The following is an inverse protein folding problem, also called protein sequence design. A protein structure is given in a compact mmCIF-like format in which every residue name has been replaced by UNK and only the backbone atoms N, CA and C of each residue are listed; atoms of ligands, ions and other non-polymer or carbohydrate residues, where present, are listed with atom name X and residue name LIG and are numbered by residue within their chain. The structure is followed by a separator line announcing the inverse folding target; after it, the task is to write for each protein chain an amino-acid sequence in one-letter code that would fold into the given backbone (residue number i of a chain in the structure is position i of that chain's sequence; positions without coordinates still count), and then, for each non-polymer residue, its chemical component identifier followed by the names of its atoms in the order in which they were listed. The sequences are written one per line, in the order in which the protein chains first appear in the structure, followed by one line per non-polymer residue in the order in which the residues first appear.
data_IF_459455733772
#
_entry.id   IF_459455733772
#
_cell.length_a   1.000
_cell.length_b   1.000
_cell.length_c   1.000
_cell.angle_alpha   90.00
_cell.angle_beta   90.00
_cell.angle_gamma   90.00
#
_symmetry.space_group_name_H-M   'P 1'
#
loop_
_entity.id
_entity.type
_entity.pdbx_description
1 polymer ?
#
# COMPACT_ATOMS: atom_id res chain seq x y z
N UNK A 1 13.95 17.62 -12.24
CA UNK A 1 14.48 15.85 -12.63
C UNK A 1 14.46 14.95 -11.88
N UNK A 2 14.01 13.91 -11.98
CA UNK A 2 13.29 13.18 -11.40
C UNK A 2 14.58 12.22 -11.12
N UNK A 3 14.37 11.78 -9.40
CA UNK A 3 15.59 10.89 -9.35
C UNK A 3 15.14 8.81 -9.55
N UNK A 4 15.80 8.40 -10.60
CA UNK A 4 15.10 7.47 -10.21
C UNK A 4 15.25 6.08 -9.47
N UNK A 5 13.90 5.22 -9.05
CA UNK A 5 13.48 4.83 -7.84
C UNK A 5 14.08 3.25 -8.61
N UNK A 6 15.86 3.05 -8.44
CA UNK A 6 16.42 1.92 -8.78
C UNK A 6 16.45 0.69 -7.79
N UNK A 7 15.80 1.09 -6.08
CA UNK A 7 16.07 0.29 -5.34
C UNK A 7 14.68 0.67 -4.18
N UNK A 8 14.40 -0.06 -3.56
CA UNK A 8 13.16 -0.14 -2.60
C UNK A 8 13.97 0.86 -1.92
N UNK A 9 12.69 1.96 -1.40
CA UNK A 9 12.81 2.97 -0.36
C UNK A 9 11.38 2.73 0.76
N UNK A 10 11.97 2.67 1.90
CA UNK A 10 11.11 2.05 2.78
C UNK A 10 10.91 3.77 3.41
N UNK A 11 9.33 4.17 4.03
CA UNK A 11 8.96 5.40 4.62
C UNK A 11 7.68 5.16 5.54
N UNK A 12 7.88 5.31 6.97
CA UNK A 12 6.80 5.54 8.29
C UNK A 12 6.29 6.94 7.28
N UNK A 13 4.90 6.03 7.57
CA UNK A 13 2.90 7.03 7.52
C UNK A 13 2.36 7.07 8.66
N UNK A 14 1.67 8.04 8.97
CA UNK A 14 0.47 7.95 10.03
C UNK A 14 -0.60 7.75 9.13
N UNK A 15 -1.70 7.17 8.75
CA UNK A 15 -2.76 7.45 8.41
C UNK A 15 -4.23 7.23 9.06
N UNK A 16 -4.79 7.91 9.45
CA UNK A 16 -5.66 7.93 10.53
C UNK A 16 -5.30 7.43 11.92
N UNK A 17 -4.03 8.08 12.21
CA UNK A 17 -3.74 8.28 13.72
C UNK A 17 -2.97 6.67 14.60
N UNK A 18 -2.66 5.73 13.34
CA UNK A 18 -2.02 4.41 12.94
C UNK A 18 -0.57 4.49 12.34
N UNK A 19 0.18 3.65 12.51
CA UNK A 19 1.16 3.87 11.87
C UNK A 19 1.64 2.87 10.84
N UNK A 20 1.85 3.15 10.07
CA UNK A 20 2.38 2.41 8.46
C UNK A 20 3.86 2.99 8.01
N UNK A 21 4.12 1.20 7.67
CA UNK A 21 5.43 1.73 6.76
C UNK A 21 4.86 1.12 4.98
N UNK A 22 5.21 2.43 4.34
CA UNK A 22 5.08 2.07 3.17
C UNK A 22 6.57 1.64 2.20
N UNK A 23 6.72 0.47 1.67
CA UNK A 23 7.47 0.48 0.68
C UNK A 23 7.63 1.09 -0.63
N UNK A 24 8.19 1.34 -1.22
CA UNK A 24 7.78 2.18 -2.71
C UNK A 24 9.19 1.19 -3.17
N UNK A 25 8.91 0.58 -4.30
CA UNK A 25 10.19 -0.18 -5.30
C UNK A 25 10.03 0.14 -6.70
N UNK A 26 11.23 -0.31 -7.63
CA UNK A 26 10.48 -0.36 -9.23
C UNK A 26 8.94 -1.06 -9.47
N UNK A 27 9.14 -2.06 -8.94
CA UNK A 27 7.60 -2.83 -9.32
C UNK A 27 6.43 -2.53 -8.93
N UNK A 28 6.35 -1.42 -7.96
CA UNK A 28 5.09 -0.94 -7.02
C UNK A 28 5.14 -0.95 -5.57
N UNK A 29 4.14 -0.76 -5.14
CA UNK A 29 4.29 -0.04 -3.22
C UNK A 29 3.68 -1.16 -2.55
N UNK A 30 4.13 -1.29 -1.78
CA UNK A 30 3.36 -2.15 -0.50
C UNK A 30 3.39 -1.24 0.90
N UNK A 31 2.19 -1.25 1.81
CA UNK A 31 1.73 -0.45 2.54
C UNK A 31 1.41 -1.51 3.37
N UNK A 32 2.56 -1.65 4.55
CA UNK A 32 2.11 -2.49 5.73
C UNK A 32 2.00 -2.02 6.93
N UNK A 33 0.50 -2.56 7.83
CA UNK A 33 0.13 -1.95 9.22
C UNK A 33 1.76 -2.31 10.25
N UNK A 34 2.27 -1.16 11.09
CA UNK A 34 3.62 -1.40 12.14
C UNK A 34 3.07 -2.59 13.08
N UNK A 35 3.97 -3.60 12.79
CA UNK A 35 3.85 -4.63 13.83
C UNK A 35 3.23 -6.28 13.20
N UNK A 36 2.52 -5.67 12.23
CA UNK A 36 1.54 -6.77 11.22
C UNK A 36 2.60 -7.03 10.10
N UNK A 37 2.56 -8.59 9.39
CA UNK A 37 3.28 -8.90 8.11
C UNK A 37 2.70 -8.98 6.38
N UNK A 38 0.84 -9.10 7.51
CA UNK A 38 0.28 -8.35 5.88
C UNK A 38 -0.01 -7.15 5.52
N UNK A 39 -0.13 -7.02 4.24
CA UNK A 39 -0.26 -5.56 4.00
C UNK A 39 -0.36 -5.59 2.21
N UNK A 40 -1.21 -4.67 1.96
CA UNK A 40 -1.76 -4.29 0.76
C UNK A 40 -0.49 -3.76 -0.20
N UNK A 41 -0.35 -4.56 -1.69
CA UNK A 41 0.30 -4.87 -2.56
C UNK A 41 -0.05 -4.37 -3.90
N UNK A 42 0.28 -3.33 -4.53
CA UNK A 42 -0.29 -2.56 -5.64
C UNK A 42 1.10 -2.18 -6.80
N UNK A 43 0.55 -2.82 -7.91
CA UNK A 43 1.79 -2.56 -9.20
C UNK A 43 1.73 -1.32 -9.49
N UNK A 44 2.75 -0.54 -10.54
CA UNK A 44 2.06 0.49 -10.78
C UNK A 44 1.62 0.63 -11.96
N UNK A 45 1.37 -0.77 -12.83
CA UNK A 45 0.32 -1.07 -13.71
C UNK A 45 -1.00 -0.87 -13.43
N UNK A 46 -1.46 -1.55 -12.20
CA UNK A 46 -2.92 -1.71 -11.49
C UNK A 46 -3.26 -0.21 -11.19
N UNK A 47 -2.07 0.84 -10.92
CA UNK A 47 -2.18 2.21 -10.01
C UNK A 47 -2.40 2.94 -11.50
N UNK A 48 -1.91 2.80 -12.79
CA UNK A 48 -2.08 3.28 -13.81
C UNK A 48 -3.23 3.03 -14.43
N UNK A 49 -3.64 1.72 -14.70
CA UNK A 49 -4.86 1.06 -15.45
C UNK A 49 -5.93 1.70 -14.69
N UNK A 50 -6.37 2.13 -12.94
CA UNK A 50 -6.99 2.31 -12.65
C UNK A 50 -7.54 1.27 -11.91
N UNK A 51 -7.10 0.31 -11.89
CA UNK A 51 -7.68 -1.47 -11.08
C UNK A 51 -7.43 -1.20 -9.77
N UNK A 52 -6.49 -0.42 -9.42
CA UNK A 52 -6.13 -0.42 -8.03
C UNK A 52 -7.60 0.51 -7.26
N UNK A 53 -7.79 1.36 -8.10
CA UNK A 53 -9.37 2.39 -7.34
C UNK A 53 -10.54 1.11 -7.10
N UNK A 54 -10.66 0.74 -7.94
CA UNK A 54 -11.94 -0.95 -7.81
C UNK A 54 -11.48 -2.17 -7.08
N UNK A 55 -10.24 -2.61 -7.11
CA UNK A 55 -10.08 -3.78 -6.23
C UNK A 55 -9.61 -3.07 -4.63
N UNK A 56 -9.67 -1.28 -4.06
CA UNK A 56 -9.20 -0.87 -2.90
C UNK A 56 -10.62 -0.82 -2.60
N UNK A 57 -11.83 -0.43 -3.25
CA UNK A 57 -12.58 0.06 -3.23
C UNK A 57 -13.61 -1.14 -2.85
N UNK A 58 -13.35 -2.23 -3.46
CA UNK A 58 -14.06 -4.05 -3.41
C UNK A 58 -13.49 -4.19 -1.69
N UNK A 59 -12.43 -4.18 -1.60
CA UNK A 59 -11.78 -5.26 -0.37
C UNK A 59 -12.25 -4.14 0.84
N UNK A 60 -12.19 -2.56 0.43
CA UNK A 60 -13.07 -2.09 1.33
C UNK A 60 -14.30 -2.59 1.80
N UNK A 61 -14.97 -2.14 0.85
CA UNK A 61 -16.45 -2.62 0.96
C UNK A 61 -16.86 -4.36 1.32
N UNK A 62 -15.93 -4.82 1.11
CA UNK A 62 -15.84 -6.38 1.86
C UNK A 62 -15.53 -6.59 3.10
N UNK A 63 -15.05 -5.64 3.73
CA UNK A 63 -14.86 -5.56 5.32
C UNK A 63 -13.34 -6.05 5.66
N UNK A 64 -12.88 -6.38 4.44
CA UNK A 64 -11.17 -6.84 4.43
C UNK A 64 -10.11 -6.19 5.34
N UNK A 65 -10.61 -4.72 4.97
CA UNK A 65 -9.57 -3.96 5.57
C UNK A 65 -9.67 -3.38 6.87
N UNK A 66 -11.00 -3.66 7.80
CA UNK A 66 -11.46 -3.85 8.92
C UNK A 66 -11.30 -5.08 9.95
N UNK A 67 -10.84 -5.87 9.44
CA UNK A 67 -10.55 -7.41 10.14
C UNK A 67 -9.11 -7.43 10.24
N UNK A 68 -8.10 -6.62 9.96
CA UNK A 68 -6.77 -6.86 10.45
C UNK A 68 -6.35 -5.93 11.79
N UNK A 69 -7.78 -5.08 12.59
CA UNK A 69 -8.09 -4.49 14.27
C UNK A 69 -8.21 -4.98 14.61
N UNK A 70 -8.45 -6.67 15.06
CA UNK A 70 -9.35 -7.46 16.32
C UNK A 70 -8.21 -8.35 16.23
#
# INVERSE_FOLDING_TARGET
MATALNKELKRELTIKDRPFTLTIGPSGLKLTAKGHRKGVELTWEDLVDGDAALAVALNASVGEIETAAE
#
